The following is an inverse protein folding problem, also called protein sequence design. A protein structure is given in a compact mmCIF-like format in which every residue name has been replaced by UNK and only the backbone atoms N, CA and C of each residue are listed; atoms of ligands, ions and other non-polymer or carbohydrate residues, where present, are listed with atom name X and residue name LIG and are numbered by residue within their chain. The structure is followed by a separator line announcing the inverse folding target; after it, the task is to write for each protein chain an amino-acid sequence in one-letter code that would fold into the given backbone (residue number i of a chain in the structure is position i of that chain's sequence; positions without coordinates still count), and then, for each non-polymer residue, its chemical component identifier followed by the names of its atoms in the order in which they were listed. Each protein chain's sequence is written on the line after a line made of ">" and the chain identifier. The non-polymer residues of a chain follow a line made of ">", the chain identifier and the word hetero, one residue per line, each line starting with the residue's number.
data_IF_590192203290
#
_entry.id   IF_590192203290
#
_cell.length_a   1.000
_cell.length_b   1.000
_cell.length_c   1.000
_cell.angle_alpha   90.00
_cell.angle_beta   90.00
_cell.angle_gamma   90.00
#
_symmetry.space_group_name_H-M   'P 1'
#
loop_
_entity.id
_entity.type
_entity.pdbx_description
1 polymer ?
#
# COMPACT_ATOMS: atom_id res chain seq x y z
N UNK A 1 -14.79 -5.56 -21.57
CA UNK A 1 -15.04 -4.56 -20.85
C UNK A 1 -14.35 -4.17 -19.85
N UNK A 2 -13.30 -2.96 -19.51
CA UNK A 2 -12.48 -3.05 -18.82
C UNK A 2 -12.93 -2.76 -17.45
N UNK A 3 -14.23 -3.36 -16.61
CA UNK A 3 -14.58 -2.63 -15.39
C UNK A 3 -14.70 -4.11 -14.24
N UNK A 4 -14.44 -5.19 -15.18
CA UNK A 4 -14.66 -6.10 -14.07
C UNK A 4 -14.02 -6.43 -12.82
N UNK A 5 -12.22 -6.29 -13.21
CA UNK A 5 -11.70 -6.82 -12.41
C UNK A 5 -11.04 -5.47 -11.60
N UNK A 6 -11.40 -4.03 -12.53
CA UNK A 6 -10.90 -2.72 -11.63
C UNK A 6 -11.82 -2.91 -10.73
N UNK A 7 -13.12 -2.95 -10.23
CA UNK A 7 -14.09 -2.97 -9.20
C UNK A 7 -13.52 -3.79 -8.03
N UNK A 8 -12.51 -4.55 -8.37
CA UNK A 8 -11.76 -5.12 -7.14
C UNK A 8 -10.74 -4.29 -6.66
N UNK A 9 -10.28 -3.33 -7.44
CA UNK A 9 -9.44 -2.63 -7.13
C UNK A 9 -9.79 -1.01 -7.05
N UNK A 10 -10.58 -0.57 -5.98
CA UNK A 10 -10.91 1.15 -6.06
C UNK A 10 -10.27 1.11 -5.53
N UNK A 11 -10.51 3.09 -6.05
CA UNK A 11 -9.92 4.13 -5.02
C UNK A 11 -10.42 3.72 -3.41
N UNK A 12 -11.79 3.54 -3.10
CA UNK A 12 -12.43 3.23 -1.90
C UNK A 12 -11.39 2.04 -1.18
N UNK A 13 -11.49 0.97 -1.64
CA UNK A 13 -10.31 0.34 -0.95
C UNK A 13 -8.93 0.60 -0.77
N UNK A 14 -8.26 1.28 -1.61
CA UNK A 14 -7.41 2.26 -0.87
C UNK A 14 -7.55 3.05 0.20
N UNK A 15 -8.66 4.03 -0.13
CA UNK A 15 -9.23 4.49 1.48
C UNK A 15 -9.23 4.11 2.26
N UNK A 16 -9.66 3.06 1.95
CA UNK A 16 -10.21 2.36 3.48
C UNK A 16 -8.69 1.73 4.03
N UNK A 17 -7.67 1.39 3.16
CA UNK A 17 -6.69 1.06 4.07
C UNK A 17 -6.03 1.89 4.82
N UNK A 18 -5.88 3.12 3.97
CA UNK A 18 -5.16 4.51 4.75
C UNK A 18 -5.82 4.94 5.63
N UNK A 19 -7.44 4.50 5.89
CA UNK A 19 -8.25 5.15 6.97
C UNK A 19 -7.71 3.88 7.93
N UNK A 20 -7.52 2.57 7.61
CA UNK A 20 -7.16 1.84 8.77
C UNK A 20 -5.74 1.91 9.46
N UNK A 21 -4.88 2.23 8.36
CA UNK A 21 -3.96 2.45 9.09
C UNK A 21 -3.81 4.27 9.74
N UNK A 22 -4.41 4.85 9.35
CA UNK A 22 -4.01 6.41 10.28
C UNK A 22 -4.93 5.76 11.92
N UNK A 23 -5.72 5.26 12.10
CA UNK A 23 -6.59 5.35 13.09
C UNK A 23 -5.53 3.75 14.24
N UNK A 24 -4.83 3.35 13.27
CA UNK A 24 -4.46 1.97 14.04
C UNK A 24 -2.88 3.19 14.62
N UNK A 25 -2.07 3.65 13.76
CA UNK A 25 -1.02 4.75 13.88
C UNK A 25 -1.22 5.23 15.00
N UNK A 26 -2.64 6.04 15.04
CA UNK A 26 -3.32 7.26 16.26
C UNK A 26 -3.39 6.47 17.29
N UNK A 27 -4.04 5.14 17.58
CA UNK A 27 -4.35 4.34 18.69
C UNK A 27 -2.72 4.37 19.18
N UNK A 28 -1.63 3.71 18.01
CA UNK A 28 -0.39 3.41 18.58
C UNK A 28 0.18 4.37 19.42
N UNK A 29 0.14 5.37 19.53
CA UNK A 29 0.39 6.99 19.51
C UNK A 29 0.31 6.59 21.64
N UNK A 30 -0.69 6.35 22.26
CA UNK A 30 -1.37 6.07 23.16
C UNK A 30 -1.21 5.36 23.80
N UNK A 31 -1.00 4.31 23.37
CA UNK A 31 -0.64 2.87 23.98
C UNK A 31 0.83 2.38 24.01
N UNK A 32 1.58 2.33 25.14
CA UNK A 32 3.11 1.73 25.31
C UNK A 32 3.55 0.43 25.22
N UNK A 33 2.55 -0.57 25.29
CA UNK A 33 2.82 -1.99 25.51
C UNK A 33 2.77 -2.76 24.75
N UNK A 34 2.77 -3.76 24.45
CA UNK A 34 1.91 -5.36 23.58
C UNK A 34 1.31 -4.39 22.39
N UNK A 35 -0.23 -4.10 22.76
CA UNK A 35 -0.84 -3.64 22.05
C UNK A 35 -0.38 -3.07 21.16
N UNK A 36 0.28 -1.63 21.75
CA UNK A 36 0.73 -0.40 20.85
C UNK A 36 1.59 -1.25 19.77
N UNK A 37 2.41 -2.51 19.72
CA UNK A 37 3.55 -2.97 19.37
C UNK A 37 2.36 -3.65 18.42
N UNK A 38 1.58 -4.05 18.54
CA UNK A 38 0.28 -5.06 17.58
C UNK A 38 -0.29 -4.31 16.63
N UNK A 39 -0.77 -3.01 17.08
CA UNK A 39 -1.12 -2.11 16.22
C UNK A 39 -0.49 -1.20 15.19
N UNK A 40 1.04 -1.14 15.53
CA UNK A 40 1.87 -0.68 14.99
C UNK A 40 2.05 -1.50 13.33
N UNK A 41 2.10 -2.85 14.14
CA UNK A 41 2.14 -4.28 12.70
C UNK A 41 1.02 -3.66 11.87
N UNK A 42 -0.04 -3.65 12.13
CA UNK A 42 -1.18 -3.37 11.78
C UNK A 42 -1.43 -2.44 11.08
N UNK A 43 -0.94 -1.33 11.35
CA UNK A 43 -1.11 0.18 10.23
C UNK A 43 0.39 -0.08 9.39
N UNK A 44 1.34 -1.02 9.23
CA UNK A 44 2.06 -1.81 8.22
C UNK A 44 1.17 -2.12 7.64
N UNK A 45 0.54 -3.28 7.75
CA UNK A 45 0.16 -3.69 7.32
C UNK A 45 -0.85 -3.87 6.22
N UNK A 46 -1.98 -2.24 6.56
CA UNK A 46 -2.94 -1.76 5.80
C UNK A 46 -1.78 -0.84 4.74
N UNK A 47 -0.85 0.10 5.45
CA UNK A 47 0.05 0.71 4.53
C UNK A 47 0.84 0.48 2.86
N UNK A 48 0.87 -1.04 3.18
CA UNK A 48 1.68 -2.15 2.25
C UNK A 48 0.08 -2.38 1.46
N UNK A 49 -0.89 -2.69 1.62
CA UNK A 49 -1.89 -2.93 1.24
C UNK A 49 -2.64 -2.14 0.37
N UNK A 50 -2.31 -0.66 1.15
CA UNK A 50 -2.59 0.67 0.24
C UNK A 50 -1.50 0.82 -0.65
N UNK A 51 -0.33 0.27 -0.55
CA UNK A 51 0.79 0.75 -2.13
C UNK A 51 0.26 -0.07 -3.25
N UNK A 52 0.49 -1.84 -2.55
CA UNK A 52 -0.16 -2.39 -3.32
C UNK A 52 -1.07 -2.49 -4.53
N UNK A 53 -2.02 -2.09 -3.82
CA UNK A 53 -3.56 -1.47 -4.41
C UNK A 53 -2.92 -0.42 -6.02
N UNK A 54 -2.35 0.72 -5.24
CA UNK A 54 -2.14 1.68 -6.10
C UNK A 54 -1.39 1.15 -7.32
N UNK A 55 -0.12 0.26 -6.54
CA UNK A 55 0.46 -0.05 -8.26
C UNK A 55 -0.36 -0.88 -8.96
N UNK A 56 -0.95 -1.49 -8.65
CA UNK A 56 -2.08 -2.84 -8.92
C UNK A 56 -3.41 -2.24 -10.51
N UNK A 57 -3.72 -0.91 -9.53
CA UNK A 57 -4.76 -0.07 -10.50
C UNK A 57 -3.36 0.47 -11.65
N UNK A 58 -2.51 0.99 -11.58
CA UNK A 58 -1.91 1.29 -12.39
C UNK A 58 -1.44 0.35 -13.56
N UNK A 59 -1.68 -0.51 -12.83
CA UNK A 59 -1.34 -1.68 -14.39
C UNK A 59 -2.24 -1.88 -15.07
N UNK A 60 -3.89 -2.37 -14.33
CA UNK A 60 -4.58 -2.55 -15.07
C UNK A 60 -5.15 -1.49 -15.85
N UNK A 61 -5.29 -0.06 -15.46
CA UNK A 61 -5.71 1.06 -16.32
C UNK A 61 -4.41 1.11 -17.37
N UNK A 62 -3.62 0.71 -17.25
CA UNK A 62 -2.70 0.65 -18.36
C UNK A 62 -2.66 0.35 -20.03
N UNK A 63 -4.11 -0.12 -20.22
CA UNK A 63 -4.53 -0.84 -21.05
C UNK A 63 -3.87 -2.27 -21.93
N UNK A 64 -2.95 -2.21 -21.25
CA UNK A 64 -1.91 -3.67 -21.65
C UNK A 64 -2.60 -4.64 -21.24
N UNK A 65 -2.29 -6.06 -22.58
CA UNK A 65 -2.70 -7.26 -21.76
C UNK A 65 -1.64 -7.40 -20.78
N UNK A 66 -2.71 -8.06 -19.35
CA UNK A 66 -1.20 -8.38 -18.21
C UNK A 66 -2.02 -10.21 -18.24
N UNK A 67 -1.04 -10.62 -17.79
CA UNK A 67 -0.75 -11.91 -16.87
C UNK A 67 -1.74 -12.14 -15.90
N UNK A 68 -3.06 -12.21 -15.45
CA UNK A 68 -3.93 -12.09 -14.28
C UNK A 68 -3.08 -13.03 -12.93
N UNK A 69 -2.33 -13.92 -13.18
CA UNK A 69 -1.55 -14.59 -12.11
C UNK A 69 -0.40 -13.97 -11.65
N UNK A 70 0.58 -12.98 -12.57
CA UNK A 70 1.11 -12.25 -11.86
C UNK A 70 0.62 -10.82 -10.69
N UNK A 71 -0.67 -10.97 -10.95
CA UNK A 71 -0.97 -9.81 -10.77
C UNK A 71 -1.56 -10.55 -8.98
N UNK A 72 -1.68 -11.85 -8.43
CA UNK A 72 -1.77 -11.98 -6.84
C UNK A 72 -0.56 -11.99 -5.90
N UNK A 73 0.55 -10.97 -6.92
CA UNK A 73 1.65 -11.18 -5.57
C UNK A 73 1.38 -9.74 -4.86
N UNK A 74 2.41 -10.00 -3.79
CA UNK A 74 2.22 -8.98 -3.08
C UNK A 74 3.69 -7.84 -2.71
N UNK A 75 4.42 -8.82 -3.04
CA UNK A 75 5.65 -7.84 -3.10
C UNK A 75 5.67 -6.82 -4.30
N UNK A 76 5.71 -5.31 -3.51
CA UNK A 76 5.90 -3.70 -4.92
C UNK A 76 7.22 -4.22 -5.43
N UNK A 77 8.56 -4.30 -5.31
CA UNK A 77 9.61 -5.12 -6.26
C UNK A 77 8.97 -5.67 -7.62
N UNK A 78 8.39 -6.99 -7.10
CA UNK A 78 7.99 -8.11 -8.13
C UNK A 78 6.92 -7.18 -8.80
N UNK A 79 5.39 -6.30 -8.35
CA UNK A 79 4.63 -5.85 -9.13
C UNK A 79 5.16 -4.57 -10.53
N UNK A 80 6.21 -3.73 -9.68
CA UNK A 80 7.03 -2.80 -10.30
C UNK A 80 8.08 -3.41 -11.41
N UNK A 81 8.76 -4.63 -11.40
CA UNK A 81 9.65 -5.34 -12.27
C UNK A 81 8.82 -5.67 -13.30
N UNK A 82 7.35 -6.29 -12.59
CA UNK A 82 6.29 -6.88 -14.01
C UNK A 82 5.61 -5.38 -15.07
N UNK A 83 5.28 -4.36 -14.33
CA UNK A 83 5.06 -3.52 -14.83
C UNK A 83 6.08 -3.11 -15.87
N UNK A 84 7.29 -2.95 -15.37
CA UNK A 84 8.74 -2.64 -16.07
C UNK A 84 8.95 -3.42 -17.68
N UNK A 85 8.62 -5.03 -17.23
CA UNK A 85 8.72 -5.76 -18.23
C UNK A 85 7.59 -5.96 -19.33
N UNK A 86 6.21 -4.74 -19.06
CA UNK A 86 5.44 -4.53 -20.13
C UNK A 86 5.47 -3.03 -20.59
N UNK A 87 6.32 -2.30 -20.35
CA UNK A 87 6.46 -1.10 -20.19
C UNK A 87 5.69 -0.22 -20.43
N UNK A 88 5.00 0.01 -19.36
CA UNK A 88 4.38 0.34 -18.48
C UNK A 88 4.67 1.36 -17.18
N UNK A 89 4.80 2.82 -17.78
CA UNK A 89 5.11 3.57 -16.75
C UNK A 89 4.32 4.08 -15.77
N UNK A 90 5.30 3.44 -14.50
CA UNK A 90 4.31 3.76 -12.87
C UNK A 90 4.48 5.28 -12.36
N UNK A 91 3.41 5.67 -11.56
CA UNK A 91 3.85 7.07 -10.89
C UNK A 91 4.15 6.61 -9.67
N UNK A 92 5.44 6.85 -9.74
CA UNK A 92 6.00 5.93 -7.65
C UNK A 92 6.53 7.38 -7.10
N UNK A 93 6.68 7.29 -5.67
CA UNK A 93 7.05 8.15 -5.21
C UNK A 93 8.68 7.69 -4.86
N UNK A 94 9.70 8.78 -5.20
CA UNK A 94 11.24 7.85 -4.92
C UNK A 94 11.43 7.12 -3.61
N UNK A 95 10.36 8.09 -2.11
CA UNK A 95 10.42 6.98 -1.05
C UNK A 95 10.14 5.92 -0.86
N UNK A 96 9.00 5.79 -1.78
CA UNK A 96 8.36 4.44 -1.61
C UNK A 96 9.21 3.38 -2.83
N UNK A 97 9.64 3.72 -3.46
CA UNK A 97 10.46 3.12 -4.62
C UNK A 97 11.93 2.46 -3.21
N UNK A 98 11.89 3.50 -2.76
CA UNK A 98 13.41 3.15 -1.72
C UNK A 98 13.17 1.77 -0.76
N UNK A 99 11.96 2.20 -0.16
CA UNK A 99 11.28 1.65 0.98
C UNK A 99 10.55 0.23 0.00
N UNK A 100 10.29 0.13 -0.63
CA UNK A 100 9.60 -1.15 -1.40
C UNK A 100 9.77 -2.18 -0.54
N UNK A 101 11.04 -2.82 -0.39
CA UNK A 101 11.20 -4.51 0.33
C UNK A 101 11.00 -4.13 2.01
N UNK A 102 11.08 -3.00 2.66
CA UNK A 102 10.65 -2.97 4.01
C UNK A 102 9.00 -2.55 3.96
N UNK A 103 8.76 -1.94 2.91
CA UNK A 103 7.00 -1.97 3.35
C UNK A 103 6.34 -3.86 2.76
N UNK A 104 6.92 -4.00 1.78
CA UNK A 104 6.68 -5.12 1.37
C UNK A 104 6.65 -6.32 2.65
N UNK A 105 7.72 -6.50 3.43
CA UNK A 105 7.70 -7.22 4.68
C UNK A 105 6.37 -6.62 5.76
N UNK A 106 5.65 -5.74 5.91
CA UNK A 106 4.64 -5.73 6.74
C UNK A 106 3.67 -6.53 6.26
N UNK A 107 3.41 -6.55 5.37
CA UNK A 107 2.09 -7.59 5.20
C UNK A 107 2.17 -9.38 5.84
N UNK A 108 3.09 -9.80 6.17
CA UNK A 108 3.15 -11.14 7.15
C UNK A 108 3.77 -10.92 8.28
N UNK A 109 5.08 -9.84 8.35
CA UNK A 109 5.71 -10.33 9.55
C UNK A 109 4.70 -9.46 10.26
N UNK A 110 4.58 -7.96 10.23
CA UNK A 110 3.90 -7.19 10.75
C UNK A 110 2.15 -7.20 11.55
N UNK A 111 2.02 -8.45 10.99
CA UNK A 111 0.70 -9.01 11.69
C UNK A 111 1.00 -10.52 12.54
N UNK A 112 1.50 -11.23 11.99
CA UNK A 112 2.29 -12.34 12.52
C UNK A 112 3.36 -12.56 13.19
N UNK A 113 4.30 -11.65 13.28
CA UNK A 113 5.48 -11.69 14.00
C UNK A 113 5.55 -10.99 15.20
N UNK A 114 5.67 -11.66 16.73
CA UNK A 114 5.23 -10.63 17.93
C UNK A 114 7.26 -9.92 17.81
N UNK A 115 7.60 -10.50 17.54
CA UNK A 115 9.38 -9.69 17.63
C UNK A 115 9.35 -8.59 16.43
N UNK A 116 8.79 -8.79 15.33
CA UNK A 116 8.71 -7.56 14.37
C UNK A 116 8.48 -6.51 14.75
N UNK A 117 9.67 -5.41 14.93
CA UNK A 117 9.21 -3.91 15.40
C UNK A 117 8.98 -3.07 13.91
N UNK A 118 7.82 -2.50 14.15
CA UNK A 118 7.54 -1.43 12.67
C UNK A 118 7.67 -0.06 13.34
N UNK A 119 9.01 0.85 12.66
CA UNK A 119 9.23 1.92 13.62
C UNK A 119 8.03 2.77 13.45
N UNK A 120 7.42 3.83 14.57
CA UNK A 120 6.22 4.83 14.51
C UNK A 120 6.56 6.33 13.26
N UNK A 121 7.98 6.18 13.73
CA UNK A 121 8.39 7.55 12.37
C UNK A 121 8.63 7.05 10.81
N UNK A 122 8.63 5.26 10.55
CA UNK A 122 8.85 5.14 9.30
C UNK A 122 7.04 5.07 8.93
N UNK A 123 6.26 4.63 9.67
CA UNK A 123 4.77 4.59 9.33
C UNK A 123 4.34 5.90 8.88
N UNK A 124 4.96 6.75 10.25
CA UNK A 124 4.09 8.04 9.82
C UNK A 124 4.32 8.53 8.79
N UNK A 125 5.81 8.51 8.06
CA UNK A 125 6.36 8.98 6.77
C UNK A 125 5.76 8.16 5.75
N UNK A 126 5.62 6.92 5.88
CA UNK A 126 4.80 6.19 4.74
C UNK A 126 3.27 6.57 4.49
N UNK A 127 2.54 7.05 5.06
CA UNK A 127 1.40 7.70 5.55
C UNK A 127 1.28 8.61 4.60
N UNK A 128 2.27 9.65 4.92
CA UNK A 128 2.21 10.80 4.48
C UNK A 128 2.48 10.88 3.00
N UNK A 129 3.59 9.68 2.16
CA UNK A 129 4.00 9.66 1.20
C UNK A 129 2.75 8.88 0.32
N UNK A 130 2.10 8.35 1.35
CA UNK A 130 1.00 7.50 0.37
C UNK A 130 -0.05 8.52 0.04
N UNK A 131 -0.54 9.25 1.22
CA UNK A 131 -1.63 10.19 0.67
C UNK A 131 -1.23 11.27 -0.23
N UNK A 132 -0.37 11.72 -0.74
CA UNK A 132 0.09 12.41 -1.37
C UNK A 132 0.38 11.57 -2.82
N UNK A 133 0.81 10.60 -2.83
CA UNK A 133 0.60 9.30 -3.84
C UNK A 133 -0.88 9.26 -4.88
N UNK A 134 -1.55 8.75 -3.52
CA UNK A 134 -3.47 8.65 -3.80
C UNK A 134 -3.70 9.97 -4.44
N UNK A 135 -3.78 11.14 -4.20
CA UNK A 135 -3.96 12.04 -4.34
C UNK A 135 -3.75 12.63 -5.56
N UNK A 136 -1.99 12.17 -6.11
CA UNK A 136 -1.66 12.40 -7.41
C UNK A 136 -2.31 11.20 -8.52
N UNK A 137 -2.32 10.23 -8.26
CA UNK A 137 -2.91 9.23 -8.80
C UNK A 137 -4.40 9.45 -9.59
N UNK A 138 -5.32 9.97 -8.33
CA UNK A 138 -6.88 9.87 -8.26
C UNK A 138 -7.19 11.53 -7.97
N UNK A 139 -6.80 12.45 -8.32
CA UNK A 139 -6.96 13.78 -8.56
C UNK A 139 -8.35 13.99 -8.35
N UNK A 140 -9.57 13.51 -9.21
CA UNK A 140 -10.82 13.99 -9.11
C UNK A 140 -11.95 13.10 -7.84
N UNK A 141 -11.44 12.32 -7.44
CA UNK A 141 -12.14 11.13 -6.37
C UNK A 141 -11.39 11.60 -5.10
N UNK A 142 -12.77 12.12 -4.50
CA UNK A 142 -12.75 13.20 -2.97
C UNK A 142 -12.36 11.82 -1.92
N UNK A 143 -11.14 12.32 -1.39
CA UNK A 143 -10.57 12.20 0.17
C UNK A 143 -11.76 11.97 1.36
N UNK A 144 -12.34 10.64 1.43
CA UNK A 144 -12.89 10.34 2.64
C UNK A 144 -12.16 9.96 3.96
N UNK A 145 -10.73 9.95 3.92
CA UNK A 145 -10.16 9.76 5.09
C UNK A 145 -10.54 11.19 6.43
#
# INVERSE_FOLDING_TARGET
>A
MPGTNQNLLSVAQVDADLFMAASAIQKAETISSKAGKHLRGLAGYHLQQAAEKMIKIQIYDSGVQIDHSKMFRHSLDDLIGYASSLAIPLIIPSWVDEKKYVITSWEAEGRYNLHFVVRMDTLKRCYSELIQWRNQLFPDSKNRL
#
